data_IF_197976245281
#
_entry.id   IF_197976245281
#
_cell.length_a   1.000
_cell.length_b   1.000
_cell.length_c   1.000
_cell.angle_alpha   90.00
_cell.angle_beta   90.00
_cell.angle_gamma   90.00
#
_symmetry.space_group_name_H-M   'P 1'
#
loop_
_entity.id
_entity.type
_entity.pdbx_description
1 polymer ?
#
# COMPACT_ATOMS: atom_id res chain seq x y z
N UNK A 1 -31.64 -13.93 -18.26
CA UNK A 1 -31.51 -13.06 -16.81
C UNK A 1 -30.48 -12.44 -16.31
N UNK A 2 -30.74 -11.17 -16.69
CA UNK A 2 -29.23 -10.27 -16.49
C UNK A 2 -29.09 -9.77 -15.11
N UNK A 3 -28.03 -10.52 -14.65
CA UNK A 3 -28.49 -10.11 -12.61
C UNK A 3 -27.68 -8.91 -12.63
N UNK A 4 -28.70 -7.81 -11.52
CA UNK A 4 -28.25 -6.43 -11.89
C UNK A 4 -26.98 -6.02 -11.19
N UNK A 5 -26.00 -5.87 -11.78
CA UNK A 5 -25.08 -5.40 -11.11
C UNK A 5 -25.42 -4.51 -10.02
N UNK A 6 -25.39 -4.75 -8.42
CA UNK A 6 -25.81 -4.28 -7.68
C UNK A 6 -24.54 -2.26 -7.49
N UNK A 7 -25.03 -1.95 -7.84
CA UNK A 7 -24.27 -0.61 -7.52
C UNK A 7 -23.62 -0.51 -5.95
N UNK A 8 -22.29 -0.53 -6.10
CA UNK A 8 -21.89 -0.73 -4.58
C UNK A 8 -21.61 0.55 -4.53
N UNK A 9 -22.29 1.65 -3.48
CA UNK A 9 -22.12 3.53 -3.46
C UNK A 9 -21.04 3.42 -3.18
N UNK A 10 -19.98 3.54 -3.22
CA UNK A 10 -18.41 4.37 -3.33
C UNK A 10 -18.34 5.26 -2.43
N UNK A 11 -19.91 6.21 -2.84
CA UNK A 11 -19.89 7.76 -2.72
C UNK A 11 -20.02 8.35 -1.10
N UNK A 12 -20.00 7.10 0.12
CA UNK A 12 -20.27 7.76 1.49
C UNK A 12 -18.69 7.52 1.77
N UNK A 13 -17.65 6.93 1.58
CA UNK A 13 -16.60 6.56 1.97
C UNK A 13 -15.79 8.34 2.34
N UNK A 14 -15.49 8.59 2.99
CA UNK A 14 -15.06 9.71 3.82
C UNK A 14 -13.02 9.20 3.63
N UNK A 15 -12.47 10.18 2.99
CA UNK A 15 -11.20 10.02 2.88
C UNK A 15 -10.27 11.14 3.92
N UNK A 16 -9.55 11.15 4.90
CA UNK A 16 -8.80 11.48 5.93
C UNK A 16 -7.96 12.07 4.82
N UNK A 17 -7.44 13.75 5.60
CA UNK A 17 -6.72 14.22 5.24
C UNK A 17 -5.30 13.95 5.03
N UNK A 18 -4.50 13.77 4.41
CA UNK A 18 -2.97 13.16 4.43
C UNK A 18 -2.08 13.78 3.70
N UNK A 19 -0.74 14.14 4.14
CA UNK A 19 0.44 14.53 3.17
C UNK A 19 1.29 13.56 3.54
N UNK A 20 2.02 13.18 3.07
CA UNK A 20 2.99 11.96 3.13
C UNK A 20 4.47 13.08 3.63
N UNK A 21 5.03 13.03 4.41
CA UNK A 21 6.16 13.67 5.19
C UNK A 21 7.85 13.17 4.48
N UNK A 22 7.98 11.85 4.27
CA UNK A 22 8.63 11.98 3.61
C UNK A 22 9.79 10.85 4.67
N UNK A 23 8.73 10.18 5.68
CA UNK A 23 9.42 9.76 6.70
C UNK A 23 9.86 8.31 6.64
N UNK A 24 9.55 7.89 5.80
CA UNK A 24 9.86 6.59 5.28
C UNK A 24 9.97 5.29 6.25
N UNK A 25 8.96 5.29 7.52
CA UNK A 25 8.47 4.23 8.29
C UNK A 25 7.63 3.17 7.47
N UNK A 26 6.93 3.67 6.61
CA UNK A 26 6.10 2.69 5.57
C UNK A 26 7.45 1.70 5.32
N UNK A 27 8.43 1.57 4.94
CA UNK A 27 9.57 1.04 3.91
C UNK A 27 10.20 -0.21 5.36
N UNK A 28 9.81 0.06 6.54
CA UNK A 28 10.48 -0.54 7.32
C UNK A 28 9.13 -1.59 8.48
N UNK A 29 9.57 -2.75 8.63
CA UNK A 29 8.54 -4.18 9.11
C UNK A 29 8.67 -5.14 8.54
N UNK A 30 8.48 -5.61 9.10
CA UNK A 30 8.52 -7.43 9.03
C UNK A 30 7.16 -7.74 7.56
N UNK A 31 5.70 -7.27 8.29
CA UNK A 31 4.82 -7.48 7.46
C UNK A 31 4.52 -6.38 6.54
N UNK A 32 5.34 -5.43 6.03
CA UNK A 32 4.56 -3.91 5.29
C UNK A 32 5.38 -4.32 3.63
N UNK A 33 4.35 -5.71 3.03
CA UNK A 33 5.00 -6.18 1.74
C UNK A 33 4.05 -5.39 0.90
N UNK A 34 5.01 -4.63 -0.11
CA UNK A 34 4.42 -3.77 -1.37
C UNK A 34 3.99 -4.41 -2.26
N UNK A 35 2.91 -4.85 -2.53
CA UNK A 35 2.46 -5.95 -3.63
C UNK A 35 2.59 -4.62 -4.88
N UNK A 36 2.92 -5.61 -5.93
CA UNK A 36 2.92 -4.40 -7.01
C UNK A 36 2.62 -5.28 -8.70
N UNK A 37 2.22 -4.39 -9.49
CA UNK A 37 1.91 -5.35 -10.93
C UNK A 37 3.47 -5.50 -11.38
N UNK A 38 2.99 -6.42 -12.27
CA UNK A 38 4.92 -6.60 -13.31
C UNK A 38 4.95 -5.97 -14.06
N UNK A 39 3.60 -5.11 -14.45
CA UNK A 39 4.16 -4.29 -15.28
C UNK A 39 4.68 -2.45 -14.47
N UNK A 40 4.05 -2.45 -13.20
CA UNK A 40 5.09 -1.01 -12.71
C UNK A 40 6.57 -1.54 -11.89
N UNK A 41 6.52 -2.95 -11.96
CA UNK A 41 7.83 -3.39 -11.47
C UNK A 41 8.87 -3.36 -12.87
N UNK A 42 8.60 -3.31 -14.23
CA UNK A 42 9.29 -3.39 -15.07
C UNK A 42 9.64 -2.02 -15.33
N UNK A 43 8.25 -0.90 -15.20
CA UNK A 43 8.56 0.53 -15.06
C UNK A 43 9.54 0.87 -14.64
N UNK A 44 9.62 0.22 -13.42
CA UNK A 44 10.54 0.84 -12.03
C UNK A 44 12.30 -0.05 -12.56
N UNK A 45 11.91 -0.84 -13.05
CA UNK A 45 13.72 -1.14 -13.57
C UNK A 45 14.38 -0.62 -14.94
N UNK A 46 12.94 -0.14 -15.80
CA UNK A 46 13.48 0.93 -17.14
C UNK A 46 13.87 2.13 -16.09
N UNK A 47 13.51 2.93 -15.15
CA UNK A 47 13.45 4.14 -14.79
C UNK A 47 15.18 3.87 -13.78
N UNK A 48 15.07 3.16 -13.32
CA UNK A 48 16.68 2.47 -12.57
C UNK A 48 17.67 2.15 -12.97
N UNK A 49 17.72 1.43 -14.42
CA UNK A 49 18.69 0.75 -15.10
C UNK A 49 18.75 -0.63 -14.47
N UNK A 50 17.85 -1.47 -14.12
CA UNK A 50 18.30 -2.46 -13.36
C UNK A 50 17.87 -3.59 -13.75
N UNK A 51 17.85 -4.79 -13.38
CA UNK A 51 16.58 -5.91 -13.89
C UNK A 51 15.34 -6.05 -12.95
N UNK A 52 14.38 -6.33 -13.68
CA UNK A 52 12.92 -6.30 -13.01
C UNK A 52 12.99 -7.52 -11.60
N UNK A 53 13.92 -8.45 -12.00
CA UNK A 53 13.63 -9.67 -11.43
C UNK A 53 14.71 -9.15 -9.95
N UNK A 54 15.73 -8.13 -9.40
CA UNK A 54 16.27 -7.72 -8.71
C UNK A 54 15.66 -6.96 -7.68
N UNK A 55 14.26 -6.34 -8.28
CA UNK A 55 13.26 -4.96 -7.49
C UNK A 55 12.09 -6.10 -7.16
N UNK A 56 11.84 -6.87 -7.58
CA UNK A 56 10.61 -8.11 -6.98
C UNK A 56 11.07 -9.44 -6.86
N UNK A 57 10.11 -10.02 -5.86
CA UNK A 57 10.22 -11.32 -6.07
C UNK A 57 8.57 -11.89 -5.76
N UNK A 58 8.11 -13.18 -5.76
CA UNK A 58 6.64 -13.79 -5.62
C UNK A 58 6.15 -13.53 -4.53
N UNK A 59 4.85 -12.71 -4.69
CA UNK A 59 4.66 -12.92 -2.93
C UNK A 59 4.50 -14.00 -2.42
N UNK A 60 4.66 -13.83 -1.03
CA UNK A 60 4.60 -14.92 -0.34
C UNK A 60 3.03 -15.44 0.66
N UNK A 61 2.37 -14.69 -0.03
CA UNK A 61 1.14 -15.45 0.16
C UNK A 61 0.24 -16.02 -0.89
N UNK A 62 0.19 -17.08 -0.74
CA UNK A 62 -0.36 -18.13 -1.94
C UNK A 62 -1.79 -18.33 -1.87
N UNK A 63 -2.58 -18.51 -2.87
CA UNK A 63 -4.17 -19.51 -3.04
C UNK A 63 -3.46 -20.69 -3.34
N UNK A 64 -4.37 -21.90 -2.63
CA UNK A 64 -4.31 -23.21 -3.71
C UNK A 64 -2.55 -23.39 -3.80
N UNK A 65 -1.55 -22.86 -3.23
CA UNK A 65 -0.03 -23.18 -3.43
C UNK A 65 0.19 -21.96 -4.54
N UNK A 66 -0.62 -21.30 -5.25
CA UNK A 66 -0.03 -20.25 -6.11
C UNK A 66 0.11 -19.04 -5.62
N UNK A 67 1.30 -18.53 -6.31
CA UNK A 67 1.51 -17.26 -5.36
C UNK A 67 0.41 -15.95 -6.30
N UNK A 68 0.17 -15.12 -5.67
CA UNK A 68 -1.20 -14.28 -6.31
C UNK A 68 0.06 -12.55 -6.36
N UNK A 69 0.67 -12.74 -7.53
CA UNK A 69 1.42 -11.63 -8.22
C UNK A 69 2.74 -11.69 -6.96
N UNK A 70 3.17 -10.09 -7.65
CA UNK A 70 4.51 -10.18 -7.10
C UNK A 70 4.56 -8.95 -5.83
N UNK A 71 5.50 -8.78 -5.11
CA UNK A 71 5.87 -7.94 -3.82
C UNK A 71 7.65 -7.31 -4.26
N UNK A 72 7.66 -5.94 -3.89
CA UNK A 72 8.90 -5.85 -4.31
C UNK A 72 9.42 -6.29 -2.91
N UNK A 73 10.89 -6.73 -3.55
CA UNK A 73 11.87 -7.58 -2.53
C UNK A 73 12.45 -6.97 -1.04
N UNK A 74 12.51 -7.59 -0.14
CA UNK A 74 12.81 -6.85 0.98
C UNK A 74 13.93 -7.72 1.79
N UNK A 75 14.88 -6.98 1.93
CA UNK A 75 15.79 -7.18 2.92
C UNK A 75 16.15 -6.38 4.20
N UNK A 76 16.76 -7.27 5.10
CA UNK A 76 16.55 -6.79 6.53
C UNK A 76 15.17 -6.66 7.35
N UNK A 77 14.13 -6.62 7.14
CA UNK A 77 12.31 -6.25 7.25
C UNK A 77 12.66 -4.84 6.76
N UNK A 78 13.24 -4.65 5.83
CA UNK A 78 12.98 -3.05 4.71
C UNK A 78 12.63 -3.46 3.69
N UNK A 79 12.17 -2.55 2.69
CA UNK A 79 11.64 -2.49 1.45
C UNK A 79 13.13 -2.24 0.60
N UNK A 80 13.58 -2.91 -0.48
CA UNK A 80 14.72 -2.74 -1.34
C UNK A 80 15.00 -1.34 -1.37
N UNK A 81 13.78 0.06 -1.83
CA UNK A 81 13.73 0.89 -1.64
C UNK A 81 14.26 1.76 -0.74
N UNK A 82 13.90 1.60 0.59
CA UNK A 82 14.38 2.15 1.65
C UNK A 82 16.23 3.07 1.76
N UNK A 83 16.34 4.02 1.80
CA UNK A 83 17.56 4.85 1.88
C UNK A 83 17.92 4.66 3.44
N UNK A 84 18.22 3.66 3.81
CA UNK A 84 19.11 4.08 5.28
C UNK A 84 19.99 5.05 5.75
N UNK A 85 20.69 6.10 4.90
CA UNK A 85 21.50 6.66 5.25
C UNK A 85 20.49 8.43 5.25
N UNK A 86 19.82 7.82 4.45
CA UNK A 86 18.61 9.19 4.51
C UNK A 86 17.36 8.88 4.94
N UNK A 87 16.78 7.72 5.45
CA UNK A 87 15.92 7.22 6.26
C UNK A 87 14.56 7.40 5.34
N UNK A 88 14.37 7.44 4.06
CA UNK A 88 13.57 7.85 3.07
C UNK A 88 13.49 6.87 1.87
N UNK A 89 12.97 6.77 1.43
CA UNK A 89 12.57 6.10 -0.11
C UNK A 89 13.55 7.22 -1.18
N UNK A 90 14.38 6.00 -1.44
CA UNK A 90 15.04 6.27 -2.79
C UNK A 90 14.05 6.90 -4.10
N UNK A 91 13.26 5.80 -4.23
CA UNK A 91 12.13 6.16 -5.62
C UNK A 91 10.83 6.80 -5.41
N UNK A 92 11.10 8.14 -4.07
CA UNK A 92 9.83 8.30 -4.09
C UNK A 92 9.04 9.21 -4.72
N UNK A 93 9.38 9.83 -6.12
CA UNK A 93 8.46 9.70 -7.46
C UNK A 93 8.01 9.24 -7.97
N UNK A 94 8.36 7.79 -8.19
CA UNK A 94 8.29 6.63 -9.04
C UNK A 94 7.65 5.59 -8.68
N UNK A 95 7.20 5.78 -7.02
CA UNK A 95 6.72 5.13 -6.31
C UNK A 95 5.50 4.00 -6.78
N UNK A 96 5.08 2.40 -6.42
CA UNK A 96 4.18 1.93 -7.13
C UNK A 96 3.27 2.54 -6.41
N UNK A 97 1.58 2.30 -7.05
CA UNK A 97 0.45 2.90 -6.81
C UNK A 97 0.34 2.44 -5.36
N UNK A 98 0.63 1.75 -4.64
CA UNK A 98 0.43 1.12 -3.20
C UNK A 98 0.97 1.99 -2.31
N UNK A 99 2.31 2.29 -2.32
CA UNK A 99 2.90 3.46 -1.90
C UNK A 99 2.45 4.98 -2.13
N UNK A 100 2.35 5.63 -3.32
CA UNK A 100 1.73 6.46 -3.62
C UNK A 100 -0.16 6.93 -2.61
N UNK A 101 -0.63 5.78 -2.37
CA UNK A 101 -1.75 5.86 -2.22
C UNK A 101 -1.83 5.30 -0.52
N UNK A 102 -0.84 4.93 -0.01
CA UNK A 102 -0.81 4.45 1.45
C UNK A 102 -0.95 5.66 2.16
N UNK A 103 -1.75 6.24 3.05
CA UNK A 103 -1.79 4.77 4.49
C UNK A 103 -3.30 4.31 4.09
N UNK A 104 -4.21 4.16 2.77
CA UNK A 104 -5.21 4.35 2.43
C UNK A 104 -5.35 3.02 1.64
N UNK A 105 -6.38 2.09 2.29
CA UNK A 105 -6.37 0.32 1.09
C UNK A 105 -7.96 0.35 1.13
N UNK A 106 -8.59 0.30 -0.14
CA UNK A 106 -10.05 -0.35 0.13
C UNK A 106 -9.48 -1.78 0.70
N UNK A 107 -10.53 -2.43 1.29
CA UNK A 107 -11.12 -3.28 1.36
C UNK A 107 -12.34 -4.04 1.08
N UNK A 108 -12.43 -5.41 0.91
CA UNK A 108 -13.98 -5.94 0.74
C UNK A 108 -14.98 -7.05 2.10
N UNK A 109 -15.55 -6.22 2.12
CA UNK A 109 -16.12 -6.79 3.95
C UNK A 109 -17.20 -7.21 3.70
N UNK A 110 -18.12 -8.18 3.66
CA UNK A 110 -19.54 -8.41 3.59
C UNK A 110 -19.95 -7.96 2.84
N UNK A 111 -19.48 -7.78 1.46
CA UNK A 111 -20.41 -7.49 0.03
C UNK A 111 -20.19 -5.85 0.08
N UNK A 112 -19.50 -5.07 0.73
CA UNK A 112 -19.23 -3.48 0.88
C UNK A 112 -17.73 -3.13 0.74
N UNK A 113 -17.86 -2.08 0.19
CA UNK A 113 -16.14 -1.44 -0.03
C UNK A 113 -15.84 -0.84 1.80
N UNK A 114 -14.95 -1.29 2.32
CA UNK A 114 -14.45 -0.35 3.48
C UNK A 114 -12.90 0.66 3.10
N UNK A 115 -12.61 1.16 3.57
CA UNK A 115 -11.76 1.51 3.91
C UNK A 115 -10.78 1.92 5.10
N UNK A 116 -9.54 1.00 4.86
CA UNK A 116 -9.01 0.67 5.78
C UNK A 116 -7.61 1.72 6.03
N UNK A 117 -7.46 2.21 7.07
CA UNK A 117 -6.66 3.66 7.37
C UNK A 117 -5.13 2.53 8.15
N UNK A 118 -4.04 2.88 7.61
CA UNK A 118 -2.98 2.79 8.65
C UNK A 118 -2.24 3.89 9.25
N UNK A 119 -1.67 3.47 10.28
CA UNK A 119 -1.01 4.33 10.67
C UNK A 119 0.66 5.20 10.03
N UNK A 120 0.14 6.46 9.81
CA UNK A 120 1.03 7.26 9.13
C UNK A 120 1.35 8.51 9.90
N UNK A 121 2.20 9.14 9.90
CA UNK A 121 2.89 10.59 10.58
C UNK A 121 1.99 12.02 9.54
N UNK A 122 1.63 10.99 8.41
CA UNK A 122 1.14 12.26 7.55
C UNK A 122 -0.30 12.19 7.64
N UNK A 123 -0.75 11.44 8.71
CA UNK A 123 -2.42 11.89 8.56
C UNK A 123 -2.51 12.82 9.82
N UNK A 124 -3.99 13.95 9.41
CA UNK A 124 -4.07 14.64 10.18
C UNK A 124 -3.37 16.61 10.55
N UNK A 125 -2.39 16.44 9.73
CA UNK A 125 -1.70 17.45 9.99
C UNK A 125 -2.68 18.81 9.19
N UNK A 126 -3.66 18.80 9.42
CA UNK A 126 -4.37 20.06 9.39
C UNK A 126 -5.62 20.35 10.52
N UNK A 127 -5.24 20.46 12.08
CA UNK A 127 -6.37 21.05 12.36
C UNK A 127 -7.00 19.26 13.15
N UNK A 128 -5.98 18.46 14.10
CA UNK A 128 -6.60 16.55 14.33
C UNK A 128 -8.05 16.79 15.06
N UNK A 129 -8.33 15.72 14.64
CA UNK A 129 -8.73 15.18 15.78
C UNK A 129 -8.52 13.29 15.65
N UNK A 130 -7.24 13.09 16.27
CA UNK A 130 -7.19 11.65 16.73
C UNK A 130 -7.38 11.54 18.10
N UNK A 131 -7.54 10.48 18.77
CA UNK A 131 -7.22 8.79 18.05
C UNK A 131 -8.26 7.96 19.23
N UNK A 132 -9.37 7.39 18.15
CA UNK A 132 -10.33 6.57 18.22
C UNK A 132 -11.61 6.15 17.90
N UNK A 133 -10.91 5.65 16.67
CA UNK A 133 -12.60 4.98 15.43
C UNK A 133 -12.41 3.36 15.38
N UNK A 134 -11.40 2.42 16.21
CA UNK A 134 -10.93 1.00 15.53
C UNK A 134 -12.14 -0.04 16.27
N UNK A 135 -13.31 0.36 16.74
CA UNK A 135 -14.02 -0.41 17.71
C UNK A 135 -15.41 -0.42 17.06
N UNK A 136 -15.83 0.66 16.26
CA UNK A 136 -17.50 0.83 16.00
C UNK A 136 -18.02 0.70 14.43
N UNK A 137 -17.08 -0.19 13.93
CA UNK A 137 -17.95 -0.58 12.83
C UNK A 137 -17.69 -2.09 12.59
N UNK A 138 -18.30 -2.87 13.92
CA UNK A 138 -18.10 -4.45 13.92
C UNK A 138 -19.44 -4.79 14.89
N UNK A 139 -20.88 -4.16 14.37
CA UNK A 139 -22.27 -5.08 14.76
C UNK A 139 -22.99 -5.14 13.97
#
# INVERSE_FOLDING_TARGET
>A
MLQTVRQMDVASIEIPDWKCVGCGECCVGEENFVRVFYTEAKRLSEVMGVDVHDIIEPNPQTISGVHLGWILRREDNKCIFFDGGRGRCRIYQNRPIVCRTYPFMLDFEEGRIALRVFECRGLGNRNSTSPHSLKRLLK
#
